data_IF_878375778801
#
_entry.id   IF_878375778801
#
_cell.length_a   1.000
_cell.length_b   1.000
_cell.length_c   1.000
_cell.angle_alpha   90.00
_cell.angle_beta   90.00
_cell.angle_gamma   90.00
#
_symmetry.space_group_name_H-M   'P 1'
#
loop_
_entity.id
_entity.type
_entity.pdbx_description
1 polymer ?
#
# COMPACT_ATOMS: atom_id res chain seq x y z
N UNK A 1 4.45 22.02 59.30
CA UNK A 1 4.06 20.57 58.45
C UNK A 1 2.34 20.60 58.54
N UNK A 2 1.62 20.66 58.07
CA UNK A 2 0.05 20.04 58.63
C UNK A 2 0.30 18.43 58.95
N UNK A 3 -0.25 17.90 60.06
CA UNK A 3 -0.53 17.02 60.25
C UNK A 3 -0.99 16.10 59.26
N UNK A 4 -2.34 16.35 58.89
CA UNK A 4 -2.69 16.01 57.40
C UNK A 4 -1.79 15.30 56.22
N UNK A 5 -0.72 16.30 55.92
CA UNK A 5 0.26 16.26 54.97
C UNK A 5 1.12 15.00 55.83
N UNK A 6 1.68 14.64 56.96
CA UNK A 6 2.61 14.22 57.58
C UNK A 6 1.81 12.37 57.17
N UNK A 7 0.39 12.43 57.49
CA UNK A 7 -0.38 11.08 57.23
C UNK A 7 -0.49 10.76 55.59
N UNK A 8 -0.60 11.43 55.04
CA UNK A 8 -0.72 10.85 53.83
C UNK A 8 0.94 10.84 52.95
N UNK A 9 1.89 11.75 53.54
CA UNK A 9 3.26 10.90 53.18
C UNK A 9 3.28 9.30 53.45
N UNK A 10 3.63 9.17 54.22
CA UNK A 10 3.50 8.13 55.47
C UNK A 10 2.54 6.65 54.47
N UNK A 11 1.28 7.33 54.30
CA UNK A 11 0.54 6.29 53.78
C UNK A 11 1.49 5.94 52.36
N UNK A 12 1.70 6.95 51.82
CA UNK A 12 2.15 6.92 50.55
C UNK A 12 3.61 5.92 50.47
N UNK A 13 4.15 6.25 51.63
CA UNK A 13 5.43 5.83 51.63
C UNK A 13 5.27 4.25 52.24
N UNK A 14 4.35 4.13 52.57
CA UNK A 14 4.34 1.99 53.02
C UNK A 14 3.52 1.55 51.61
N UNK A 15 2.71 2.30 51.07
CA UNK A 15 2.39 2.00 49.75
C UNK A 15 3.73 1.50 48.63
N UNK A 16 4.26 2.81 48.82
CA UNK A 16 5.72 1.97 48.06
C UNK A 16 6.39 0.78 48.12
N UNK A 17 6.73 0.90 49.57
CA UNK A 17 7.55 -0.01 50.19
C UNK A 17 6.72 -1.37 50.41
N UNK A 18 5.65 -1.24 50.26
CA UNK A 18 5.11 -2.47 49.86
C UNK A 18 4.83 -3.26 48.48
N UNK A 19 4.56 -2.03 47.43
CA UNK A 19 5.48 -2.57 45.72
C UNK A 19 6.76 -2.94 45.90
N UNK A 20 7.56 -2.05 46.26
CA UNK A 20 9.25 -2.47 46.17
C UNK A 20 9.69 -3.38 46.87
N UNK A 21 9.16 -3.95 48.34
CA UNK A 21 9.89 -4.59 49.02
C UNK A 21 8.58 -5.86 49.37
N UNK A 22 10.16 -7.48 49.14
CA UNK A 22 9.46 -8.47 48.96
C UNK A 22 9.68 -9.39 47.78
N UNK A 23 9.14 -10.51 47.81
CA UNK A 23 9.23 -11.41 46.91
C UNK A 23 8.45 -10.30 45.36
N UNK A 24 7.04 -10.37 45.59
CA UNK A 24 6.12 -9.44 44.81
C UNK A 24 6.93 -8.44 44.51
N UNK A 25 7.00 -7.28 45.46
CA UNK A 25 7.75 -6.27 45.06
C UNK A 25 9.00 -6.26 44.27
N UNK A 26 9.81 -6.84 44.27
CA UNK A 26 10.69 -7.70 43.32
C UNK A 26 10.74 -7.66 41.96
N UNK A 27 9.89 -8.94 41.90
CA UNK A 27 8.99 -9.36 40.94
C UNK A 27 8.32 -8.32 39.97
N UNK A 28 7.73 -7.00 40.71
CA UNK A 28 6.89 -5.84 39.93
C UNK A 28 8.09 -4.80 39.09
N UNK A 29 9.49 -5.01 39.97
CA UNK A 29 10.18 -4.05 39.72
C UNK A 29 10.57 -4.80 38.19
N UNK A 30 11.05 -5.99 38.24
CA UNK A 30 11.47 -6.71 37.44
C UNK A 30 10.63 -6.49 35.98
N UNK A 31 9.11 -6.63 36.37
CA UNK A 31 8.25 -6.79 35.20
C UNK A 31 8.36 -5.31 34.48
N UNK A 32 8.24 -4.23 35.32
CA UNK A 32 8.59 -2.79 34.95
C UNK A 32 9.87 -2.81 33.70
N UNK A 33 11.01 -3.10 34.59
CA UNK A 33 11.89 -3.19 33.58
C UNK A 33 12.39 -3.75 32.36
N UNK A 34 11.21 -4.89 32.48
CA UNK A 34 11.12 -5.51 30.77
C UNK A 34 10.03 -5.15 29.90
N UNK A 35 9.08 -4.02 30.71
CA UNK A 35 8.13 -3.14 29.87
C UNK A 35 8.82 -2.12 29.32
N UNK A 36 9.71 -1.71 30.20
CA UNK A 36 10.56 -0.59 29.68
C UNK A 36 11.43 -1.29 28.18
N UNK A 37 12.28 -1.93 28.54
CA UNK A 37 12.99 -3.00 27.51
C UNK A 37 12.19 -2.99 26.00
N UNK A 38 10.94 -3.62 26.64
CA UNK A 38 10.22 -3.84 25.02
C UNK A 38 9.11 -2.78 24.93
N UNK A 39 9.16 -1.58 25.13
CA UNK A 39 8.05 -0.44 25.21
C UNK A 39 9.48 0.05 23.77
N UNK A 40 11.03 -0.23 24.38
CA UNK A 40 12.04 1.03 23.73
C UNK A 40 12.37 -0.07 22.41
N UNK A 41 11.94 -1.43 22.45
CA UNK A 41 12.41 -2.18 20.93
C UNK A 41 11.18 -1.89 20.67
N UNK A 42 9.87 -1.95 20.92
CA UNK A 42 8.75 -1.31 19.96
C UNK A 42 8.36 -0.47 19.39
N UNK A 43 9.28 0.41 19.99
CA UNK A 43 9.39 2.11 19.51
C UNK A 43 11.00 1.98 18.43
N UNK A 44 11.55 1.54 18.62
CA UNK A 44 12.30 1.15 17.23
C UNK A 44 12.17 0.30 16.52
N UNK A 45 10.93 -0.56 16.66
CA UNK A 45 10.72 -1.53 15.38
C UNK A 45 9.03 -0.59 14.55
N UNK A 46 8.83 0.17 15.46
CA UNK A 46 7.54 0.94 15.24
C UNK A 46 8.12 2.10 13.97
N UNK A 47 9.38 2.67 14.47
CA UNK A 47 9.87 3.85 13.97
C UNK A 47 10.41 2.78 12.62
N UNK A 48 11.07 1.49 12.47
CA UNK A 48 11.82 1.05 10.84
C UNK A 48 10.85 1.13 10.27
N UNK A 49 9.46 0.20 10.57
CA UNK A 49 8.22 -0.05 9.76
C UNK A 49 7.74 1.44 9.06
N UNK A 50 7.37 2.22 9.66
CA UNK A 50 6.92 3.53 9.15
C UNK A 50 7.93 4.09 8.03
N UNK A 51 9.42 3.69 8.08
CA UNK A 51 10.10 4.29 7.26
C UNK A 51 10.24 3.05 5.89
N UNK A 52 9.79 1.55 6.42
CA UNK A 52 9.64 0.57 5.24
C UNK A 52 8.64 1.44 4.82
N UNK A 53 7.40 0.75 5.07
CA UNK A 53 6.27 1.36 4.77
C UNK A 53 6.21 2.53 3.67
N UNK A 54 7.14 3.30 3.73
CA UNK A 54 7.17 4.70 3.47
C UNK A 54 7.92 4.48 2.04
N UNK A 55 9.06 3.65 2.42
CA UNK A 55 9.81 3.08 0.93
C UNK A 55 8.94 2.37 0.07
N UNK A 56 8.29 1.76 0.58
CA UNK A 56 7.19 0.96 -0.38
C UNK A 56 6.18 1.49 -0.94
N UNK A 57 5.60 2.25 -0.22
CA UNK A 57 4.34 3.00 -0.85
C UNK A 57 5.43 4.13 -2.02
N UNK A 58 6.52 4.50 -1.65
CA UNK A 58 7.21 5.35 -3.03
C UNK A 58 7.58 4.30 -4.12
N UNK A 59 7.46 3.06 -4.02
CA UNK A 59 8.16 2.12 -5.21
C UNK A 59 6.87 1.67 -5.83
N UNK A 60 5.51 2.25 -4.80
CA UNK A 60 4.32 1.02 -5.55
C UNK A 60 3.68 2.41 -6.85
N UNK A 61 3.96 3.46 -6.51
CA UNK A 61 3.83 4.58 -7.37
C UNK A 61 4.31 4.59 -9.18
N UNK A 62 5.70 3.41 -8.97
CA UNK A 62 5.93 3.42 -10.74
C UNK A 62 5.67 1.66 -10.33
N UNK A 63 4.81 1.09 -9.61
CA UNK A 63 4.73 -0.25 -10.59
C UNK A 63 3.16 -0.28 -11.40
N UNK A 64 3.19 -0.83 -12.30
CA UNK A 64 1.71 -0.99 -13.13
C UNK A 64 0.48 -1.45 -11.50
N UNK A 65 -0.61 -0.80 -11.63
CA UNK A 65 -1.12 -1.72 -10.82
C UNK A 65 -2.87 -1.75 -11.41
N UNK A 66 -2.94 -0.74 -12.45
CA UNK A 66 -4.79 -0.60 -13.15
C UNK A 66 -4.15 -1.63 -14.82
N UNK A 67 -4.95 -2.12 -14.87
CA UNK A 67 -5.10 -3.17 -16.08
C UNK A 67 -6.79 -3.29 -16.94
N UNK A 68 -6.96 -2.80 -18.16
CA UNK A 68 -7.98 -3.13 -18.79
C UNK A 68 -7.59 -3.72 -20.15
N UNK A 69 -8.51 -4.91 -20.34
CA UNK A 69 -8.56 -5.81 -21.75
C UNK A 69 -9.84 -5.71 -22.23
N UNK A 70 -9.86 -5.53 -23.37
CA UNK A 70 -11.07 -5.38 -24.48
C UNK A 70 -10.67 -6.09 -25.27
N UNK A 71 -11.23 -7.28 -26.13
CA UNK A 71 -10.70 -8.27 -26.89
C UNK A 71 -12.25 -7.52 -27.77
N UNK A 72 -11.68 -8.24 -29.32
CA UNK A 72 -12.98 -7.66 -30.37
C UNK A 72 -12.19 -7.82 -31.63
N UNK A 73 -13.70 -8.42 -32.43
CA UNK A 73 -13.18 -8.52 -33.91
C UNK A 73 -12.93 -6.98 -34.54
N UNK A 74 -11.60 -7.02 -34.87
CA UNK A 74 -11.00 -5.73 -36.37
C UNK A 74 -11.73 -5.87 -37.41
N UNK A 75 -12.21 -7.31 -38.19
CA UNK A 75 -12.77 -8.04 -38.98
C UNK A 75 -13.87 -8.89 -38.88
N UNK A 76 -15.17 -8.32 -38.86
CA UNK A 76 -16.21 -9.43 -38.67
C UNK A 76 -16.31 -10.22 -38.85
N UNK A 77 -15.54 -10.43 -40.35
CA UNK A 77 -15.62 -12.38 -40.91
C UNK A 77 -15.01 -13.15 -40.02
N UNK A 78 -13.98 -12.63 -39.38
CA UNK A 78 -13.34 -13.98 -38.53
C UNK A 78 -13.36 -14.31 -37.88
N UNK A 79 -14.99 -14.02 -36.80
CA UNK A 79 -15.23 -13.63 -35.63
C UNK A 79 -14.24 -14.08 -34.59
N UNK A 80 -14.67 -14.59 -33.54
CA UNK A 80 -14.18 -15.01 -32.17
C UNK A 80 -13.17 -14.66 -31.31
N UNK A 81 -12.98 -12.77 -32.06
CA UNK A 81 -12.66 -11.72 -31.14
C UNK A 81 -11.18 -12.24 -30.77
N UNK A 82 -10.06 -12.42 -32.06
CA UNK A 82 -9.18 -12.43 -32.26
C UNK A 82 -8.21 -11.12 -31.67
N UNK A 83 -8.76 -9.95 -31.81
CA UNK A 83 -8.15 -9.05 -31.90
C UNK A 83 -7.90 -8.57 -30.26
N UNK A 84 -7.10 -7.63 -29.73
CA UNK A 84 -7.29 -7.51 -28.16
C UNK A 84 -6.24 -6.05 -28.00
N UNK A 85 -7.07 -5.63 -27.24
CA UNK A 85 -6.03 -3.65 -26.37
C UNK A 85 -6.14 -4.27 -25.50
N UNK A 86 -4.62 -3.90 -24.80
CA UNK A 86 -4.66 -3.97 -23.30
C UNK A 86 -4.08 -3.05 -22.86
N UNK A 87 -4.13 -2.58 -21.43
CA UNK A 87 -3.52 -0.72 -21.17
C UNK A 87 -3.07 -1.31 -20.00
N UNK A 88 -2.09 -1.04 -19.50
CA UNK A 88 -1.55 -1.49 -18.34
C UNK A 88 -0.99 0.13 -17.95
N UNK A 89 -1.42 0.86 -16.93
CA UNK A 89 -1.27 2.05 -15.99
C UNK A 89 -0.41 1.91 -14.30
N UNK A 90 -0.09 2.69 -13.94
CA UNK A 90 0.93 2.70 -12.90
C UNK A 90 -0.47 3.40 -12.26
N UNK A 91 -0.01 4.10 -10.91
CA UNK A 91 -1.00 5.13 -9.64
C UNK A 91 -1.24 6.02 -10.41
N UNK A 92 -0.25 7.01 -10.93
CA UNK A 92 -0.49 8.13 -11.53
C UNK A 92 -1.16 7.79 -13.18
N UNK A 93 -1.72 6.83 -13.58
CA UNK A 93 -2.23 6.59 -14.54
C UNK A 93 -1.45 6.85 -15.97
N UNK A 94 0.21 6.64 -15.79
CA UNK A 94 1.21 6.29 -16.91
C UNK A 94 1.05 4.73 -17.33
N UNK A 95 1.31 4.25 -18.26
CA UNK A 95 1.79 3.35 -18.45
C UNK A 95 1.81 3.30 -20.17
N UNK A 96 1.02 2.04 -20.55
CA UNK A 96 0.87 1.69 -22.44
C UNK A 96 0.10 0.98 -22.58
N UNK A 97 -0.39 1.28 -23.96
CA UNK A 97 -1.81 0.30 -24.62
C UNK A 97 -0.79 -0.23 -25.32
N UNK A 98 -1.25 -1.77 -25.55
CA UNK A 98 -0.55 -2.61 -26.61
C UNK A 98 -2.36 -2.88 -26.95
N UNK A 99 -1.96 -3.09 -28.64
CA UNK A 99 -3.07 -3.29 -29.28
C UNK A 99 -2.72 -4.38 -30.26
N UNK A 100 -3.22 -5.48 -30.22
CA UNK A 100 -3.08 -6.81 -31.44
C UNK A 100 -3.87 -6.53 -32.10
N UNK A 101 -3.62 -6.40 -33.64
CA UNK A 101 -4.78 -6.40 -34.81
C UNK A 101 -4.39 -7.53 -35.23
N UNK A 102 -5.36 -8.67 -35.19
CA UNK A 102 -5.76 -10.07 -35.99
C UNK A 102 -6.29 -9.90 -37.23
N UNK A 103 -5.84 -10.25 -38.71
CA UNK A 103 -6.67 -10.40 -39.76
C UNK A 103 -6.24 -11.66 -40.81
N UNK A 104 -6.90 -11.74 -41.57
CA UNK A 104 -6.68 -12.86 -42.78
C UNK A 104 -5.18 -13.08 -43.49
N UNK A 105 -4.18 -12.03 -43.35
CA UNK A 105 -3.23 -12.13 -44.29
C UNK A 105 -2.20 -11.58 -43.04
N UNK A 106 -2.16 -11.93 -41.73
CA UNK A 106 -1.45 -11.81 -40.74
C UNK A 106 -2.09 -10.88 -39.63
N UNK A 107 -1.45 -10.88 -38.30
CA UNK A 107 -1.81 -9.69 -37.28
C UNK A 107 -0.41 -8.69 -37.69
N UNK A 108 -0.69 -7.36 -36.18
CA UNK A 108 0.60 -6.86 -36.22
C UNK A 108 -0.22 -6.58 -34.82
N UNK A 109 0.93 -5.80 -33.99
CA UNK A 109 1.14 -4.95 -32.84
C UNK A 109 1.68 -3.73 -32.90
N UNK A 110 1.05 -2.65 -32.16
CA UNK A 110 1.42 -1.45 -31.77
C UNK A 110 1.05 -1.15 -30.96
N UNK A 111 1.88 -0.28 -30.13
CA UNK A 111 1.82 0.48 -28.54
C UNK A 111 1.48 1.92 -28.90
N UNK A 112 1.14 2.53 -27.84
CA UNK A 112 0.76 3.85 -27.44
C UNK A 112 1.32 3.87 -25.90
N UNK A 113 1.53 5.26 -25.88
CA UNK A 113 2.49 5.84 -24.40
C UNK A 113 0.97 6.34 -23.66
N UNK A 114 0.86 6.33 -22.63
CA UNK A 114 -0.18 6.72 -21.49
C UNK A 114 0.41 7.94 -20.40
N UNK A 115 0.01 8.98 -20.91
CA UNK A 115 0.36 9.71 -19.71
C UNK A 115 -0.72 10.63 -19.32
N UNK A 116 -0.64 10.36 -17.25
CA UNK A 116 -2.00 10.82 -16.70
C UNK A 116 -2.96 10.94 -17.70
N UNK A 117 -3.45 9.38 -18.37
CA UNK A 117 -4.86 8.43 -18.58
C UNK A 117 -5.05 9.58 -19.51
N UNK A 118 -3.68 10.22 -20.49
CA UNK A 118 -4.14 10.61 -22.07
C UNK A 118 -2.90 9.75 -22.86
N UNK A 119 -3.59 10.06 -24.13
CA UNK A 119 -2.39 9.57 -25.40
C UNK A 119 -2.76 11.07 -26.55
N UNK A 120 -1.35 10.80 -27.09
CA UNK A 120 -0.97 11.85 -27.84
C UNK A 120 -1.41 11.51 -29.31
N UNK A 121 -1.79 10.36 -29.25
CA UNK A 121 -2.61 9.92 -30.63
C UNK A 121 -4.15 9.69 -30.64
N UNK A 122 -4.66 9.77 -31.41
CA UNK A 122 -6.53 10.02 -31.05
C UNK A 122 -6.85 8.42 -31.22
N UNK A 123 -7.13 8.10 -30.31
CA UNK A 123 -8.17 6.60 -30.03
C UNK A 123 -8.85 6.08 -30.36
N UNK A 124 -9.07 4.56 -30.88
CA UNK A 124 -9.69 4.08 -31.31
C UNK A 124 -10.98 3.84 -30.36
N UNK A 125 -11.93 3.33 -30.70
CA UNK A 125 -13.30 3.15 -29.77
C UNK A 125 -12.94 1.63 -28.70
N UNK A 126 -12.55 1.00 -28.91
CA UNK A 126 -12.08 -0.56 -28.39
C UNK A 126 -10.56 0.00 -27.29
N UNK A 127 -9.86 1.02 -27.70
CA UNK A 127 -8.69 1.07 -27.00
C UNK A 127 -9.25 2.76 -25.71
N UNK A 128 -10.48 3.35 -26.22
CA UNK A 128 -10.87 4.14 -25.26
C UNK A 128 -11.45 3.29 -24.31
N UNK A 129 -12.43 2.22 -25.13
CA UNK A 129 -12.77 1.44 -24.10
C UNK A 129 -11.87 0.54 -22.86
N UNK A 130 -10.61 -0.16 -23.24
CA UNK A 130 -9.84 -0.50 -22.57
C UNK A 130 -8.79 0.73 -21.67
N UNK A 131 -8.68 1.68 -22.12
CA UNK A 131 -8.35 3.04 -21.07
C UNK A 131 -9.19 3.32 -20.23
N UNK A 132 -10.53 3.61 -20.08
CA UNK A 132 -11.31 3.56 -19.25
C UNK A 132 -11.81 2.30 -18.24
N UNK A 133 -11.38 1.06 -18.91
CA UNK A 133 -11.33 0.01 -17.57
C UNK A 133 -10.34 0.19 -16.90
N UNK A 134 -9.02 0.45 -17.06
CA UNK A 134 -7.55 0.55 -16.40
C UNK A 134 -8.21 1.50 -15.94
N UNK A 135 -8.68 2.68 -16.07
CA UNK A 135 -9.14 4.46 -14.86
C UNK A 135 -9.69 3.70 -14.18
N UNK A 136 -11.15 2.91 -14.46
CA UNK A 136 -12.30 2.33 -13.51
C UNK A 136 -12.87 3.30 -13.68
N UNK A 137 -13.41 3.88 -14.87
CA UNK A 137 -14.49 4.94 -15.54
C UNK A 137 -15.34 4.49 -15.54
#
# INVERSE_FOLDING_TARGET
>A
MNGKNKKQISILSERIDALTSGEDGKSLEEELDQIIEDNKKLLKDSSRNSDDIRKIFGRLKGVYQKMGIVRYDAYEELGGEMSAVVVILDEEDNGVLINNVYSTEGGYVYTRVIEKGKCEHELGTEEIEALNKALKK
#
